data_IF_151222487975
#
_entry.id   IF_151222487975
#
_cell.length_a   1.000
_cell.length_b   1.000
_cell.length_c   1.000
_cell.angle_alpha   90.00
_cell.angle_beta   90.00
_cell.angle_gamma   90.00
#
_symmetry.space_group_name_H-M   'P 1'
#
loop_
_entity.id
_entity.type
_entity.pdbx_description
1 polymer ?
#
# COMPACT_ATOMS: atom_id res chain seq x y z
N UNK A 1 -24.60 4.27 30.12
CA UNK A 1 -24.72 5.41 28.32
C UNK A 1 -23.96 4.19 27.96
N UNK A 2 -24.15 3.43 26.50
CA UNK A 2 -23.65 2.24 26.18
C UNK A 2 -23.24 2.95 24.68
N UNK A 3 -22.09 2.61 24.17
CA UNK A 3 -21.54 3.23 22.87
C UNK A 3 -21.13 2.42 21.78
N UNK A 4 -21.64 2.60 21.07
CA UNK A 4 -21.34 1.83 19.79
C UNK A 4 -20.86 1.97 18.55
N UNK A 5 -20.09 1.83 17.90
CA UNK A 5 -19.08 1.89 16.98
C UNK A 5 -19.47 1.57 15.94
N UNK A 6 -20.01 2.29 14.81
CA UNK A 6 -20.68 2.08 13.16
C UNK A 6 -19.90 2.37 12.38
N UNK A 7 -20.08 1.40 11.50
CA UNK A 7 -19.01 1.79 10.14
C UNK A 7 -17.85 2.46 10.50
N UNK A 8 -16.29 1.83 11.14
CA UNK A 8 -15.16 2.24 11.12
C UNK A 8 -14.54 2.01 10.05
N UNK A 9 -13.78 3.36 9.41
CA UNK A 9 -12.29 3.11 8.81
C UNK A 9 -11.24 2.20 9.20
N UNK A 10 -11.58 1.22 8.93
CA UNK A 10 -10.01 0.29 9.38
C UNK A 10 -8.72 -0.09 8.62
N UNK A 11 -7.92 0.53 9.36
CA UNK A 11 -6.49 0.43 8.58
C UNK A 11 -5.66 -0.78 9.44
N UNK A 12 -4.94 -1.36 8.65
CA UNK A 12 -4.11 -2.66 9.32
C UNK A 12 -3.10 -1.45 9.11
N UNK A 13 -1.73 -2.05 10.34
CA UNK A 13 -0.40 -1.44 10.30
C UNK A 13 0.42 -3.02 10.86
N UNK A 14 1.26 -3.16 10.31
CA UNK A 14 1.96 -4.70 10.89
C UNK A 14 3.52 -4.36 9.96
N UNK A 15 4.83 -5.09 10.64
CA UNK A 15 6.12 -4.91 10.73
C UNK A 15 6.53 -6.43 10.57
N UNK A 16 7.12 -6.51 8.75
CA UNK A 16 7.58 -7.69 8.75
C UNK A 16 9.11 -7.96 9.54
N UNK A 17 9.09 -9.23 9.83
CA UNK A 17 10.37 -9.58 11.01
C UNK A 17 11.55 -9.69 10.04
N UNK A 18 12.61 -9.43 10.53
CA UNK A 18 13.74 -9.13 9.95
C UNK A 18 14.24 -10.56 9.04
N UNK A 19 14.01 -11.29 8.78
CA UNK A 19 14.06 -12.71 8.03
C UNK A 19 13.48 -12.08 7.06
N UNK A 20 12.41 -11.70 7.12
CA UNK A 20 11.39 -11.99 5.58
C UNK A 20 12.00 -10.16 4.97
N UNK A 21 12.00 -9.67 5.55
CA UNK A 21 12.74 -8.12 5.39
C UNK A 21 14.31 -8.12 4.24
N UNK A 22 15.45 -8.80 4.93
CA UNK A 22 15.96 -9.76 4.05
C UNK A 22 16.08 -10.30 2.75
N UNK A 23 15.00 -11.09 2.82
CA UNK A 23 14.39 -12.48 1.94
C UNK A 23 13.72 -11.06 0.47
N UNK A 24 13.10 -10.07 1.15
CA UNK A 24 12.10 -9.28 -0.03
C UNK A 24 13.01 -8.64 -0.75
N UNK A 25 14.47 -8.11 0.39
CA UNK A 25 15.54 -6.91 0.15
C UNK A 25 16.50 -7.85 -1.04
N UNK A 26 16.53 -8.87 -0.88
CA UNK A 26 17.25 -9.98 -1.45
C UNK A 26 16.55 -10.38 -3.42
N UNK A 27 15.41 -10.57 -3.39
CA UNK A 27 14.16 -10.94 -4.39
C UNK A 27 14.41 -9.08 -5.26
N UNK A 28 14.51 -8.37 -4.91
CA UNK A 28 14.29 -6.28 -5.24
C UNK A 28 15.58 -6.48 -5.90
N UNK A 29 17.02 -6.76 -5.45
CA UNK A 29 18.16 -6.25 -6.00
C UNK A 29 17.86 -7.18 -6.81
N UNK A 30 17.55 -8.55 -6.94
CA UNK A 30 17.94 -9.55 -8.08
C UNK A 30 17.25 -8.93 -9.26
N UNK A 31 15.87 -8.41 -8.89
CA UNK A 31 15.10 -7.73 -9.91
C UNK A 31 15.26 -6.27 -10.46
N UNK A 32 16.47 -5.81 -9.98
CA UNK A 32 16.53 -4.41 -10.01
C UNK A 32 16.65 -4.16 -11.40
N UNK A 33 17.33 -4.25 -12.43
CA UNK A 33 17.69 -4.33 -13.52
C UNK A 33 16.17 -3.83 -14.26
N UNK A 34 15.08 -4.77 -14.22
CA UNK A 34 13.58 -4.95 -14.36
C UNK A 34 12.91 -3.90 -13.61
N UNK A 35 12.94 -3.39 -12.45
CA UNK A 35 12.00 -2.80 -11.87
C UNK A 35 12.38 -1.39 -12.19
N UNK A 36 13.56 -0.91 -12.62
CA UNK A 36 13.97 0.50 -13.04
C UNK A 36 14.00 0.80 -14.24
N UNK A 37 13.57 0.03 -15.24
CA UNK A 37 13.37 -0.09 -16.35
C UNK A 37 11.73 -0.13 -16.78
N UNK A 38 11.00 -0.06 -15.50
CA UNK A 38 9.13 -0.42 -15.69
C UNK A 38 9.27 1.55 -15.37
N UNK A 39 10.07 2.47 -14.58
CA UNK A 39 9.64 3.26 -13.91
C UNK A 39 9.31 4.81 -14.63
N UNK A 40 8.35 5.27 -14.55
CA UNK A 40 7.88 6.01 -15.45
C UNK A 40 7.48 7.52 -14.38
N UNK A 41 7.62 8.96 -14.66
CA UNK A 41 7.02 10.58 -13.60
C UNK A 41 5.41 10.01 -13.22
N UNK A 42 5.06 9.70 -12.51
CA UNK A 42 3.74 9.32 -12.26
C UNK A 42 2.81 10.74 -11.35
N UNK A 43 3.92 10.86 -10.09
CA UNK A 43 2.70 12.49 -9.42
C UNK A 43 3.68 13.58 -9.51
N UNK A 44 3.96 14.00 -11.02
CA UNK A 44 5.39 14.95 -11.27
C UNK A 44 6.80 14.36 -11.47
N UNK A 45 7.39 15.15 -11.85
CA UNK A 45 8.72 14.52 -11.85
C UNK A 45 9.46 13.46 -10.55
N UNK A 46 9.13 14.14 -9.39
CA UNK A 46 9.82 13.50 -8.23
C UNK A 46 9.05 12.14 -7.54
N UNK A 47 8.02 11.79 -8.31
CA UNK A 47 7.59 10.40 -8.41
C UNK A 47 7.58 9.31 -9.28
N UNK A 48 8.51 8.72 -9.17
CA UNK A 48 8.56 7.16 -10.37
C UNK A 48 7.53 6.66 -9.85
N UNK A 49 7.30 5.27 -11.11
CA UNK A 49 6.33 4.54 -10.71
C UNK A 49 6.27 3.50 -11.78
N UNK A 50 6.17 2.02 -11.53
CA UNK A 50 5.79 1.21 -12.70
C UNK A 50 4.50 1.07 -12.85
N UNK A 51 3.37 1.72 -12.44
CA UNK A 51 1.59 1.45 -12.06
C UNK A 51 1.47 1.69 -13.69
N UNK A 52 1.82 2.28 -14.74
CA UNK A 52 1.49 2.21 -16.12
C UNK A 52 1.94 1.65 -17.05
N UNK A 53 2.88 0.59 -16.50
CA UNK A 53 3.95 -0.10 -17.39
C UNK A 53 3.84 -1.51 -17.09
N UNK A 54 3.19 -1.90 -15.94
CA UNK A 54 3.20 -3.22 -15.41
C UNK A 54 2.20 -3.58 -14.47
N UNK A 55 1.18 -4.24 -14.38
CA UNK A 55 -0.24 -4.16 -14.03
C UNK A 55 0.21 -5.24 -12.62
N UNK A 56 0.63 -6.45 -12.60
CA UNK A 56 1.04 -6.92 -11.27
C UNK A 56 2.62 -7.38 -11.38
N UNK A 57 3.44 -6.23 -10.96
CA UNK A 57 4.69 -6.13 -10.49
C UNK A 57 4.97 -7.22 -9.98
N UNK A 58 4.79 -7.76 -8.84
CA UNK A 58 4.60 -8.88 -7.93
C UNK A 58 4.81 -10.40 -8.42
N UNK A 59 4.14 -10.88 -9.08
CA UNK A 59 4.19 -11.75 -10.27
C UNK A 59 4.91 -11.64 -11.48
N UNK A 60 5.30 -10.49 -11.90
CA UNK A 60 6.12 -10.23 -13.57
C UNK A 60 7.66 -10.15 -12.80
N UNK A 61 7.86 -9.40 -11.68
CA UNK A 61 9.40 -9.51 -11.17
C UNK A 61 9.40 -10.72 -9.87
N UNK A 62 8.62 -11.28 -10.12
CA UNK A 62 9.03 -12.84 -9.45
C UNK A 62 9.49 -12.35 -7.89
N UNK A 63 8.48 -11.34 -7.33
CA UNK A 63 8.65 -10.87 -5.84
C UNK A 63 7.89 -11.86 -5.37
N UNK A 64 8.57 -13.23 -4.72
CA UNK A 64 7.20 -13.97 -4.49
C UNK A 64 7.22 -14.18 -2.77
N UNK A 65 8.11 -13.42 -1.97
CA UNK A 65 8.54 -13.76 -0.61
C UNK A 65 7.36 -12.00 -0.40
N UNK A 66 7.61 -11.01 -0.82
CA UNK A 66 6.97 -10.22 -1.08
C UNK A 66 5.22 -9.94 -0.91
N UNK A 67 5.11 -11.03 -1.99
CA UNK A 67 3.71 -11.47 -2.60
C UNK A 67 3.05 -11.84 -1.41
N UNK A 68 3.65 -13.26 -0.71
CA UNK A 68 3.38 -14.26 -0.32
C UNK A 68 3.35 -13.40 1.22
N UNK A 69 3.98 -12.50 1.56
CA UNK A 69 3.63 -11.90 3.13
C UNK A 69 2.41 -10.82 2.42
N UNK A 70 2.18 -10.32 1.73
CA UNK A 70 1.59 -9.44 1.45
C UNK A 70 -0.43 -9.96 1.68
N UNK A 71 0.13 -11.30 1.00
CA UNK A 71 -1.65 -11.62 0.91
C UNK A 71 -1.42 -12.59 2.11
N UNK A 72 -0.69 -12.80 2.88
CA UNK A 72 -1.02 -13.74 4.09
C UNK A 72 -1.66 -12.24 4.94
N UNK A 73 -0.77 -11.02 4.94
CA UNK A 73 -1.51 -9.94 5.89
C UNK A 73 -2.93 -9.45 5.68
N UNK A 74 -3.07 -9.77 3.94
CA UNK A 74 -4.42 -8.97 3.98
C UNK A 74 -5.87 -10.40 4.22
N UNK A 75 -5.49 -11.34 4.49
CA UNK A 75 -6.25 -12.63 5.33
C UNK A 75 -6.65 -11.85 6.63
N UNK A 76 -4.97 -12.00 7.33
CA UNK A 76 -5.21 -11.77 8.66
C UNK A 76 -6.02 -10.76 8.82
N UNK A 77 -5.59 -9.58 8.03
CA UNK A 77 -6.81 -8.23 8.34
C UNK A 77 -8.04 -7.96 7.97
N UNK A 78 -8.43 -9.29 7.02
CA UNK A 78 -9.49 -9.25 6.65
C UNK A 78 -10.80 -10.03 8.03
N UNK A 79 -9.73 -11.44 8.24
CA UNK A 79 -10.07 -11.86 9.17
C UNK A 79 -10.15 -11.45 10.82
N UNK A 80 -9.39 -10.57 11.20
CA UNK A 80 -9.65 -9.51 12.03
C UNK A 80 -10.27 -8.40 12.24
N UNK A 81 -11.38 -7.75 10.96
CA UNK A 81 -12.57 -7.28 10.90
C UNK A 81 -13.68 -7.62 10.84
N UNK A 82 -13.91 -9.02 10.99
CA UNK A 82 -14.99 -9.74 10.88
C UNK A 82 -15.98 -9.71 9.91
N UNK A 83 -15.30 -9.03 8.76
CA UNK A 83 -16.00 -8.88 7.36
C UNK A 83 -16.01 -10.27 6.90
N UNK A 84 -17.31 -11.04 6.42
CA UNK A 84 -17.41 -11.95 5.87
C UNK A 84 -16.20 -13.18 5.97
N UNK A 85 -16.89 -14.52 6.02
CA UNK A 85 -16.11 -15.89 6.18
C UNK A 85 -16.14 -16.07 4.88
N UNK A 86 -15.40 -16.63 4.29
CA UNK A 86 -15.00 -17.43 2.49
C UNK A 86 -14.65 -16.64 1.76
N UNK A 87 -13.97 -15.46 1.26
CA UNK A 87 -13.02 -15.40 0.43
C UNK A 87 -12.01 -14.99 -0.31
N UNK A 88 -11.86 -15.17 -1.55
CA UNK A 88 -10.64 -15.76 -2.12
C UNK A 88 -10.16 -14.94 -2.82
N UNK A 89 -8.96 -14.46 -3.60
CA UNK A 89 -8.30 -13.03 -4.08
C UNK A 89 -9.10 -13.90 -5.71
N UNK A 90 -9.16 -12.43 -6.25
CA UNK A 90 -9.61 -12.37 -7.77
C UNK A 90 -7.97 -11.88 -8.25
N UNK A 91 -7.29 -12.80 -8.92
CA UNK A 91 -6.38 -12.27 -9.01
C UNK A 91 -6.77 -11.64 -10.48
N UNK A 92 -7.28 -12.04 -11.65
CA UNK A 92 -7.27 -10.90 -12.65
C UNK A 92 -7.59 -9.57 -12.55
N UNK A 93 -8.11 -8.93 -10.76
CA UNK A 93 -7.93 -8.16 -10.36
C UNK A 93 -6.62 -7.67 -9.48
N UNK A 94 -5.35 -7.94 -9.31
CA UNK A 94 -4.75 -7.80 -8.79
C UNK A 94 -4.10 -6.31 -9.20
N UNK A 95 -3.59 -5.74 -8.69
CA UNK A 95 -2.57 -4.94 -9.02
C UNK A 95 -1.13 -4.78 -8.28
N UNK A 96 -0.79 -4.55 -8.79
CA UNK A 96 0.84 -3.93 -7.76
C UNK A 96 2.05 -2.97 -8.49
N UNK A 97 2.85 -2.46 -7.95
CA UNK A 97 3.91 -1.94 -8.40
C UNK A 97 4.81 -0.93 -7.58
N UNK A 98 5.22 -0.61 -8.08
CA UNK A 98 6.47 0.11 -7.05
C UNK A 98 6.84 1.74 -7.21
N UNK A 99 6.94 2.67 -6.05
CA UNK A 99 7.03 3.78 -6.23
C UNK A 99 8.22 4.39 -5.72
N UNK A 100 9.37 4.87 -5.97
CA UNK A 100 10.48 6.04 -5.81
C UNK A 100 10.00 7.46 -5.67
N UNK A 101 9.76 7.95 -4.05
CA UNK A 101 9.58 8.91 -3.76
C UNK A 101 10.59 9.87 -3.67
N UNK A 102 10.92 10.47 -4.76
CA UNK A 102 12.36 11.61 -4.67
C UNK A 102 11.95 12.50 -3.80
N UNK A 103 13.48 13.85 -3.28
CA UNK A 103 13.02 14.75 -3.32
C UNK A 103 12.04 15.51 -3.41
N UNK A 104 10.95 16.20 -2.59
CA UNK A 104 9.42 16.81 -2.77
C UNK A 104 8.84 16.38 -3.64
N UNK A 105 9.17 15.02 -3.89
CA UNK A 105 7.93 13.80 -4.39
C UNK A 105 6.70 13.74 -3.00
N UNK A 106 5.51 14.18 -3.63
CA UNK A 106 4.32 13.92 -3.08
C UNK A 106 3.21 13.01 -3.85
N UNK A 107 2.58 12.73 -2.99
CA UNK A 107 1.45 11.96 -3.51
C UNK A 107 -0.03 12.68 -3.07
N UNK A 108 -0.97 13.00 -4.02
CA UNK A 108 -2.14 14.18 -3.46
C UNK A 108 -3.21 12.89 -3.08
N UNK A 109 -4.52 13.34 -2.08
CA UNK A 109 -5.55 13.16 -1.66
C UNK A 109 -6.14 12.05 -2.81
N UNK A 110 -6.02 11.10 -2.70
CA UNK A 110 -6.71 9.95 -3.90
C UNK A 110 -7.65 8.67 -3.04
N UNK A 111 -8.10 8.09 -3.63
CA UNK A 111 -8.58 6.26 -3.38
C UNK A 111 -8.40 5.97 -4.41
N UNK A 112 -8.37 4.57 -4.27
CA UNK A 112 -8.38 3.49 -5.44
C UNK A 112 -9.81 2.50 -5.50
N UNK A 113 -10.76 3.29 -5.12
CA UNK A 113 -12.33 2.81 -5.45
C UNK A 113 -12.76 2.15 -6.91
N UNK A 114 -13.13 1.20 -7.28
CA UNK A 114 -13.18 0.24 -8.43
C UNK A 114 -14.49 -0.36 -8.36
N UNK A 115 -15.40 0.08 -8.83
CA UNK A 115 -17.17 -0.26 -8.86
C UNK A 115 -17.13 -1.61 -8.94
N UNK A 116 -16.12 -2.48 -9.15
CA UNK A 116 -16.08 -4.24 -8.82
C UNK A 116 -16.81 -4.87 -7.66
N UNK A 117 -17.53 -5.92 -8.04
CA UNK A 117 -18.19 -6.77 -6.78
C UNK A 117 -16.88 -7.29 -5.95
N UNK A 118 -17.00 -7.29 -4.88
CA UNK A 118 -15.97 -7.87 -4.37
C UNK A 118 -15.43 -7.05 -3.08
N UNK A 119 -14.46 -7.43 -2.18
CA UNK A 119 -14.10 -6.33 -1.00
C UNK A 119 -12.69 -6.00 -1.53
N UNK A 120 -12.32 -5.01 -2.23
CA UNK A 120 -11.40 -4.14 -2.60
C UNK A 120 -10.59 -3.90 -1.49
N UNK A 121 -8.74 -4.55 -1.27
CA UNK A 121 -8.07 -4.05 -0.18
C UNK A 121 -6.95 -3.52 -1.16
N UNK A 122 -6.20 -2.21 -0.68
CA UNK A 122 -5.20 -1.40 -0.91
C UNK A 122 -4.32 -1.38 0.09
N UNK A 123 -3.24 -1.53 -0.18
CA UNK A 123 -1.71 -1.28 0.87
C UNK A 123 -0.63 -0.72 0.39
N UNK A 124 0.79 -0.36 0.98
CA UNK A 124 1.64 -0.12 0.97
C UNK A 124 2.94 -0.73 1.78
N UNK A 125 4.18 -1.53 1.13
CA UNK A 125 4.98 -1.74 2.02
C UNK A 125 6.02 -1.27 1.56
N UNK A 126 7.00 -0.73 2.68
CA UNK A 126 8.08 0.18 2.64
C UNK A 126 9.38 -0.89 2.70
N UNK A 127 9.82 -0.50 1.57
CA UNK A 127 10.87 -1.35 1.40
C UNK A 127 12.18 -0.58 1.52
N UNK A 128 12.35 0.76 1.48
CA UNK A 128 13.35 1.76 1.75
C UNK A 128 12.53 3.05 2.23
N UNK A 129 13.31 3.70 3.10
CA UNK A 129 12.72 4.37 3.68
C UNK A 129 13.93 5.10 4.81
N UNK A 130 13.91 6.41 5.70
CA UNK A 130 14.57 6.97 6.55
C UNK A 130 13.76 7.67 7.40
N UNK A 131 12.61 6.97 7.80
CA UNK A 131 11.44 7.59 8.57
C UNK A 131 10.45 8.96 8.60
N UNK A 132 11.76 10.08 7.91
CA UNK A 132 11.49 11.42 7.63
C UNK A 132 11.06 11.65 5.92
N UNK A 133 11.04 10.73 5.47
CA UNK A 133 10.75 10.99 3.76
C UNK A 133 9.35 10.92 3.52
N UNK A 134 8.48 11.71 3.93
CA UNK A 134 7.02 11.91 3.71
C UNK A 134 6.41 10.40 4.37
N UNK A 135 5.18 11.68 5.03
CA UNK A 135 4.02 10.55 5.80
C UNK A 135 3.40 10.13 5.15
N UNK A 136 2.45 8.59 4.96
CA UNK A 136 1.38 8.03 4.91
C UNK A 136 0.44 8.78 5.49
N UNK A 137 -0.66 9.10 5.23
CA UNK A 137 -2.01 9.68 5.65
C UNK A 137 -3.01 9.09 5.34
N UNK A 138 -4.08 8.47 6.00
CA UNK A 138 -5.73 8.30 5.75
C UNK A 138 -6.54 9.93 6.23
N UNK A 139 -7.12 10.06 5.32
CA UNK A 139 -7.38 11.59 5.43
C UNK A 139 -9.41 11.02 5.28
N UNK A 140 -10.17 11.37 6.14
CA UNK A 140 -11.39 11.67 6.56
C UNK A 140 -12.25 11.93 5.30
N UNK A 141 -13.56 11.77 5.23
CA UNK A 141 -14.50 12.32 4.15
C UNK A 141 -14.64 14.26 4.31
N UNK A 142 -14.79 14.87 3.60
CA UNK A 142 -15.04 16.27 4.12
C UNK A 142 -16.39 16.21 5.07
N UNK A 143 -17.42 15.51 5.49
CA UNK A 143 -18.01 15.76 6.81
C UNK A 143 -17.31 15.27 7.80
N UNK A 144 -16.57 14.12 7.71
CA UNK A 144 -15.90 13.20 8.69
C UNK A 144 -14.49 14.45 8.97
N UNK A 145 -13.99 15.29 8.39
CA UNK A 145 -12.98 16.29 8.52
C UNK A 145 -13.19 17.28 9.40
N UNK A 146 -14.71 17.60 9.62
CA UNK A 146 -14.97 18.78 10.57
C UNK A 146 -15.12 18.06 11.80
N UNK A 147 -14.94 17.15 11.80
CA UNK A 147 -14.34 16.54 13.81
C UNK A 147 -13.57 15.54 14.00
N UNK A 148 -13.17 15.08 12.97
CA UNK A 148 -11.31 14.12 12.87
C UNK A 148 -10.54 14.94 12.20
N UNK A 149 -9.07 14.98 12.75
CA UNK A 149 -7.78 14.86 11.98
C UNK A 149 -7.31 13.74 10.71
N UNK A 150 -6.49 14.07 10.41
CA UNK A 150 -6.14 12.92 9.40
C UNK A 150 -4.96 12.17 10.21
N UNK A 151 -5.22 10.37 10.05
CA UNK A 151 -4.45 9.65 10.65
C UNK A 151 -3.30 9.10 10.15
N UNK A 152 -2.29 9.82 11.06
CA UNK A 152 -0.89 9.79 10.14
C UNK A 152 -0.01 8.43 10.49
N UNK A 153 0.79 8.10 9.40
CA UNK A 153 1.41 6.33 9.56
C UNK A 153 3.02 7.07 9.22
N UNK A 154 3.80 6.89 9.84
CA UNK A 154 5.53 7.15 9.62
C UNK A 154 5.84 6.38 8.57
N UNK A 155 6.83 6.21 7.74
CA UNK A 155 7.03 5.29 7.11
C UNK A 155 8.25 4.42 8.13
N UNK A 156 8.61 3.25 8.01
CA UNK A 156 9.41 2.30 8.58
C UNK A 156 9.67 1.24 7.59
N UNK A 157 10.69 1.31 7.34
CA UNK A 157 11.56 -0.29 6.45
C UNK A 157 10.54 -1.75 6.96
N UNK A 158 10.29 -2.35 6.05
CA UNK A 158 9.40 -3.72 6.80
C UNK A 158 8.03 -3.28 6.89
N UNK A 159 7.20 -1.84 7.25
CA UNK A 159 6.39 -2.14 7.95
C UNK A 159 5.33 -2.18 6.31
N UNK A 160 3.76 -2.70 6.69
CA UNK A 160 2.95 -2.78 5.82
C UNK A 160 1.72 -2.22 6.51
N UNK A 161 1.13 -1.23 5.12
CA UNK A 161 -0.36 -0.32 5.66
C UNK A 161 -1.56 -0.98 4.39
N UNK A 162 -2.68 -1.67 5.50
CA UNK A 162 -3.57 -2.26 4.44
C UNK A 162 -4.72 -1.36 4.89
N UNK A 163 -5.39 -1.21 4.19
CA UNK A 163 -6.59 -0.26 4.40
C UNK A 163 -7.30 -0.73 3.30
N UNK A 164 -9.20 -0.63 3.13
CA UNK A 164 -10.19 -0.51 2.10
C UNK A 164 -9.89 0.57 1.16
N UNK A 165 -9.75 0.00 -0.59
CA UNK A 165 -9.32 0.86 -1.29
C UNK A 165 -10.08 2.32 -2.02
N UNK A 166 -11.69 2.17 -0.62
CA UNK A 166 -12.28 3.74 -0.69
C UNK A 166 -11.94 4.53 0.30
N UNK A 167 -10.91 4.20 0.44
CA UNK A 167 -10.66 5.17 2.17
C UNK A 167 -9.07 6.21 1.60
N UNK A 168 -9.82 7.21 1.18
CA UNK A 168 -8.97 8.51 1.39
C UNK A 168 -7.41 8.47 1.98
N UNK A 169 -6.92 8.24 0.76
CA UNK A 169 -5.36 8.50 1.47
C UNK A 169 -4.00 9.98 0.38
N UNK A 170 -3.80 10.00 0.98
CA UNK A 170 -2.26 10.95 0.29
C UNK A 170 -1.20 10.48 1.09
N UNK A 171 0.53 11.29 0.61
CA UNK A 171 1.40 11.14 1.14
C UNK A 171 2.27 12.01 0.92
N UNK A 172 2.65 12.74 1.83
CA UNK A 172 2.94 14.10 2.00
C UNK A 172 4.71 14.24 1.66
N UNK A 173 5.12 15.22 1.48
CA UNK A 173 5.95 15.63 0.55
C UNK A 173 7.66 14.62 1.39
N UNK A 174 8.20 14.22 0.08
CA UNK A 174 10.27 13.84 0.90
C UNK A 174 10.37 15.34 1.00
N UNK A 175 10.73 15.73 2.40
CA UNK A 175 12.03 16.54 2.46
C UNK A 175 13.52 16.94 2.61
N UNK A 176 13.85 15.31 2.34
CA UNK A 176 14.81 14.45 2.73
C UNK A 176 15.75 14.67 1.09
N UNK A 177 16.98 14.45 1.09
CA UNK A 177 17.91 14.12 0.35
C UNK A 177 17.88 12.31 -0.28
N UNK A 178 17.08 11.77 0.77
CA UNK A 178 17.00 10.13 0.49
C UNK A 178 15.88 9.47 -0.33
N UNK A 179 15.56 8.80 -1.33
CA UNK A 179 14.83 8.12 -1.93
C UNK A 179 13.79 7.15 -1.03
N UNK A 180 12.58 7.66 -1.35
CA UNK A 180 11.81 6.19 -0.21
C UNK A 180 11.30 5.45 -1.45
N UNK A 181 11.46 4.51 -1.29
CA UNK A 181 10.84 3.49 -1.89
C UNK A 181 10.12 2.23 -1.56
N UNK A 182 8.72 2.61 -2.20
CA UNK A 182 7.70 1.52 -1.17
C UNK A 182 6.86 0.41 -2.42
N UNK A 183 6.33 -0.51 -2.25
CA UNK A 183 5.70 -1.16 -3.17
C UNK A 183 4.14 -1.09 -2.96
N UNK A 184 3.36 -0.42 -3.39
CA UNK A 184 1.72 -0.52 -3.76
C UNK A 184 1.10 -1.63 -4.42
N UNK A 185 -0.30 -1.75 -3.61
CA UNK A 185 -0.73 -2.93 -4.52
C UNK A 185 -2.57 -2.55 -3.93
N UNK A 186 -3.01 -3.62 -5.25
CA UNK A 186 -4.81 -3.30 -5.12
C UNK A 186 -5.42 -5.05 -5.41
N UNK A 187 -5.81 -5.81 -4.76
CA UNK A 187 -6.20 -7.09 -4.39
C UNK A 187 -7.85 -6.87 -4.80
N UNK A 188 -8.53 -7.34 -5.21
CA UNK A 188 -10.04 -8.03 -4.71
C UNK A 188 -10.30 -9.10 -4.24
N UNK A 189 -11.43 -9.10 -3.07
CA UNK A 189 -11.43 -10.61 -2.63
C UNK A 189 -12.79 -10.85 -3.30
N UNK A 190 -13.59 -12.13 -3.48
CA UNK A 190 -14.69 -12.30 -4.07
C UNK A 190 -15.18 -13.50 -2.86
N UNK A 191 -16.59 -13.53 -2.64
CA UNK A 191 -16.88 -14.68 -2.19
C UNK A 191 -16.84 -16.29 -2.83
N UNK A 192 -16.23 -17.17 -2.71
CA UNK A 192 -16.50 -18.31 -2.99
C UNK A 192 -17.89 -19.30 -3.34
#
# INVERSE_FOLDING_TARGET
>A
MHIQTLFPTLIGIDQADQETIEAIAHEVLQQRPMLEGLLTPTWGDNVLSSFEREKDLFTAAKLETLKAFVEGKILEFIQSTRVEKHLQFDHAYTQSWINITRQFGFQERHNHERGADGLPISGAYYYNTNGEDGDFSVVPTDMQAKYFGNFVIQPKVGRLVLFRSEAFHRVSANMTNSDRISFSFNYLLKKT
#
